data_IF_585023410425
#
_entry.id   IF_585023410425
#
_cell.length_a   1.000
_cell.length_b   1.000
_cell.length_c   1.000
_cell.angle_alpha   90.00
_cell.angle_beta   90.00
_cell.angle_gamma   90.00
#
_symmetry.space_group_name_H-M   'P 1'
#
loop_
_entity.id
_entity.type
_entity.pdbx_description
1 polymer ?
#
# COMPACT_ATOMS: atom_id res chain seq x y z
N UNK A 1 -10.55 -16.07 21.97
CA UNK A 1 -10.21 -16.93 20.61
C UNK A 1 -8.79 -17.35 20.51
N UNK A 2 -8.87 -18.88 20.31
CA UNK A 2 -7.82 -19.54 20.47
C UNK A 2 -6.79 -19.28 18.96
N UNK A 3 -6.48 -17.97 18.62
CA UNK A 3 -5.73 -18.32 17.25
C UNK A 3 -4.35 -18.76 17.71
N UNK A 4 -3.85 -19.72 16.36
CA UNK A 4 -2.60 -19.94 16.22
C UNK A 4 -1.90 -18.91 15.09
N UNK A 5 -0.50 -18.09 15.80
CA UNK A 5 -0.01 -17.82 14.71
C UNK A 5 1.17 -18.67 14.61
N UNK A 6 1.62 -18.09 13.00
CA UNK A 6 2.77 -18.61 12.47
C UNK A 6 4.19 -17.50 11.91
N UNK A 7 5.34 -17.71 11.85
CA UNK A 7 5.85 -16.58 11.11
C UNK A 7 5.88 -17.05 9.53
N UNK A 8 6.05 -15.95 8.75
CA UNK A 8 5.87 -15.81 7.42
C UNK A 8 6.93 -15.25 7.20
N UNK A 9 7.90 -15.21 5.42
CA UNK A 9 8.29 -14.89 5.13
C UNK A 9 8.16 -13.40 4.28
N UNK A 10 8.71 -12.28 4.60
CA UNK A 10 8.32 -10.80 4.15
C UNK A 10 9.11 -10.73 3.33
N UNK A 11 8.69 -10.22 1.87
CA UNK A 11 9.55 -9.71 0.85
C UNK A 11 9.65 -8.09 0.72
N UNK A 12 10.43 -7.53 -0.05
CA UNK A 12 10.62 -6.03 -0.41
C UNK A 12 9.44 -5.72 -1.47
N UNK A 13 8.45 -5.64 -1.45
CA UNK A 13 7.51 -5.65 -2.61
C UNK A 13 7.67 -4.42 -3.65
N UNK A 14 8.52 -3.34 -3.43
CA UNK A 14 9.46 -2.37 -4.49
C UNK A 14 10.19 -3.06 -5.37
N UNK A 15 10.84 -4.30 -5.14
CA UNK A 15 11.80 -4.91 -5.29
C UNK A 15 10.92 -6.11 -6.18
N UNK A 16 10.47 -6.70 -5.97
CA UNK A 16 8.96 -7.67 -6.48
C UNK A 16 8.75 -6.67 -7.39
N UNK A 17 8.22 -5.94 -6.89
CA UNK A 17 7.39 -5.11 -8.28
C UNK A 17 7.95 -4.20 -9.90
N UNK A 18 9.15 -4.58 -9.22
CA UNK A 18 10.49 -3.76 -10.11
C UNK A 18 10.46 -5.44 -11.28
N UNK A 19 10.46 -6.32 -10.66
CA UNK A 19 10.73 -8.01 -11.14
C UNK A 19 9.85 -8.41 -11.80
N UNK A 20 8.55 -8.20 -11.83
CA UNK A 20 7.09 -8.84 -12.35
C UNK A 20 7.59 -9.12 -13.94
N UNK A 21 8.54 -7.74 -14.55
CA UNK A 21 8.80 -8.12 -15.50
C UNK A 21 8.07 -7.49 -17.12
N UNK A 22 6.80 -7.49 -16.42
CA UNK A 22 5.42 -6.54 -17.45
C UNK A 22 5.58 -5.58 -16.55
N UNK A 23 4.97 -4.58 -17.62
CA UNK A 23 3.51 -3.18 -16.78
C UNK A 23 2.51 -3.55 -15.70
N UNK A 24 2.59 -3.63 -14.33
CA UNK A 24 1.25 -4.04 -14.00
C UNK A 24 0.07 -2.99 -14.22
N UNK A 25 -1.00 -3.21 -14.90
CA UNK A 25 -2.09 -2.42 -15.12
C UNK A 25 -2.71 -2.03 -13.84
N UNK A 26 -2.97 -3.31 -12.54
CA UNK A 26 -3.96 -2.82 -11.67
C UNK A 26 -3.19 -3.67 -10.26
N UNK A 27 -2.84 -3.03 -9.62
CA UNK A 27 -2.14 -3.11 -7.88
C UNK A 27 -3.14 -3.14 -7.29
N UNK A 28 -3.98 -4.52 -6.65
CA UNK A 28 -4.93 -4.52 -5.18
C UNK A 28 -4.09 -4.68 -4.03
N UNK A 29 -4.50 -4.09 -2.86
CA UNK A 29 -3.44 -4.21 -1.22
C UNK A 29 -4.35 -4.22 -0.54
N UNK A 30 -4.95 -5.31 0.31
CA UNK A 30 -5.11 -5.53 1.25
C UNK A 30 -4.05 -6.14 2.37
N UNK A 31 -3.72 -6.40 3.49
CA UNK A 31 -2.71 -6.92 4.65
C UNK A 31 -2.90 -6.55 5.64
N UNK A 32 -3.74 -6.02 6.20
CA UNK A 32 -4.17 -5.96 7.64
C UNK A 32 -3.08 -5.24 8.51
N UNK A 33 -2.78 -3.54 8.41
CA UNK A 33 -1.94 -3.14 8.49
C UNK A 33 -0.48 -2.78 8.28
N UNK A 34 -0.33 -3.24 7.40
CA UNK A 34 1.00 -3.07 6.75
C UNK A 34 0.59 -2.23 5.34
N UNK A 35 -0.63 -1.98 5.07
CA UNK A 35 -1.28 -0.64 3.74
C UNK A 35 0.01 0.21 3.54
N UNK A 36 -0.23 1.25 4.83
CA UNK A 36 0.41 2.81 4.84
C UNK A 36 1.97 2.92 4.21
N UNK A 37 2.84 1.66 5.16
CA UNK A 37 4.16 1.75 4.65
C UNK A 37 4.22 0.33 3.63
N UNK A 38 3.88 0.06 2.50
CA UNK A 38 3.70 -0.44 1.28
C UNK A 38 3.87 0.28 0.50
N UNK A 39 2.68 1.63 1.01
CA UNK A 39 2.34 2.34 -0.18
C UNK A 39 3.02 3.44 -0.04
N UNK A 40 3.84 3.94 1.32
CA UNK A 40 4.93 5.11 1.49
C UNK A 40 6.33 4.79 0.35
N UNK A 41 6.64 3.37 0.84
CA UNK A 41 8.00 2.91 -0.19
C UNK A 41 7.54 2.67 -1.83
N UNK A 42 6.25 2.10 -2.29
CA UNK A 42 6.20 2.49 -3.69
C UNK A 42 6.39 4.01 -4.34
N UNK A 43 5.67 5.17 -2.82
CA UNK A 43 5.83 6.66 -3.35
C UNK A 43 7.06 7.42 -3.49
N UNK A 44 7.99 6.65 -2.38
CA UNK A 44 9.50 6.92 -2.30
C UNK A 44 10.30 6.63 -3.33
N UNK A 45 10.09 5.03 -4.06
CA UNK A 45 10.36 4.38 -5.19
C UNK A 45 10.37 4.93 -6.52
N UNK A 46 9.13 5.66 -7.01
CA UNK A 46 8.66 6.30 -8.00
C UNK A 46 7.98 5.27 -8.75
N UNK A 47 7.75 3.87 -8.20
CA UNK A 47 7.16 3.01 -9.18
C UNK A 47 5.42 2.80 -9.55
N UNK A 48 5.05 3.95 -8.33
CA UNK A 48 3.38 4.41 -8.39
C UNK A 48 3.28 4.84 -10.38
N UNK A 49 4.63 5.39 -10.86
CA UNK A 49 4.72 5.65 -12.27
C UNK A 49 4.20 4.83 -13.46
N UNK A 50 4.71 3.43 -13.11
CA UNK A 50 4.57 2.21 -13.84
C UNK A 50 3.56 1.46 -13.65
N UNK A 51 2.95 1.99 -12.64
CA UNK A 51 1.54 1.42 -12.25
C UNK A 51 0.53 1.63 -13.06
N UNK A 52 -0.78 1.14 -13.51
CA UNK A 52 -2.48 1.35 -13.85
C UNK A 52 -2.90 1.95 -13.06
N UNK A 53 -3.24 1.28 -11.80
CA UNK A 53 -4.10 1.95 -10.71
C UNK A 53 -3.60 0.85 -9.53
N UNK A 54 -3.69 1.41 -8.10
CA UNK A 54 -3.12 1.12 -7.07
C UNK A 54 -4.98 0.94 -5.96
N UNK A 55 -4.99 0.12 -6.06
CA UNK A 55 -6.42 -0.16 -5.26
C UNK A 55 -5.69 -0.73 -3.73
N UNK A 56 -6.22 0.25 -2.51
CA UNK A 56 -5.87 -0.30 -0.91
C UNK A 56 -7.01 0.13 -0.05
N UNK A 57 -7.26 -0.98 0.28
CA UNK A 57 -8.13 -1.52 1.55
C UNK A 57 -7.39 -0.93 2.97
N UNK A 58 -7.61 0.17 3.60
CA UNK A 58 -6.55 0.81 4.43
C UNK A 58 -7.25 0.45 6.07
N UNK A 59 -6.68 -0.03 6.99
CA UNK A 59 -7.40 -0.88 8.32
C UNK A 59 -7.25 0.03 9.19
N UNK A 60 -7.29 1.47 9.18
CA UNK A 60 -7.36 2.42 10.40
C UNK A 60 -7.95 2.45 11.19
N UNK A 61 -9.22 2.12 10.61
CA UNK A 61 -10.27 1.95 12.33
C UNK A 61 -10.31 0.91 13.51
N UNK A 62 -9.56 -0.27 12.51
CA UNK A 62 -9.00 -1.58 13.47
C UNK A 62 -7.74 -0.98 14.31
N UNK A 63 -6.97 -0.30 13.36
CA UNK A 63 -5.51 -0.09 13.98
C UNK A 63 -5.14 1.06 14.59
N UNK A 64 -5.89 1.58 15.25
CA UNK A 64 -5.70 3.38 15.61
C UNK A 64 -4.36 3.90 15.44
N UNK A 65 -3.46 3.52 15.70
CA UNK A 65 -1.76 4.12 15.68
C UNK A 65 -2.17 3.97 14.14
N UNK A 66 -2.28 3.70 13.26
CA UNK A 66 -2.36 4.11 11.74
C UNK A 66 -2.94 5.34 11.19
N UNK A 67 -4.05 5.70 11.87
CA UNK A 67 -4.91 6.67 11.88
C UNK A 67 -4.27 8.18 11.36
N UNK A 68 -2.79 8.73 11.97
CA UNK A 68 -2.26 9.95 11.62
C UNK A 68 -1.37 9.73 10.73
N UNK A 69 -0.83 8.09 10.46
CA UNK A 69 0.13 7.82 9.18
C UNK A 69 -0.90 7.73 7.75
N UNK A 70 -1.86 7.29 8.32
CA UNK A 70 -2.78 7.28 6.87
C UNK A 70 -3.31 8.23 6.35
N UNK A 71 -3.58 9.77 7.36
CA UNK A 71 -4.26 10.85 6.89
C UNK A 71 -3.02 11.82 5.97
N UNK A 72 -1.55 11.31 6.86
CA UNK A 72 -0.22 11.97 5.94
C UNK A 72 -0.35 11.56 5.02
N UNK A 73 -0.29 10.31 4.49
CA UNK A 73 -0.51 9.81 3.53
C UNK A 73 -1.11 10.06 2.09
N UNK A 74 -2.80 10.00 2.74
CA UNK A 74 -3.73 10.88 1.79
C UNK A 74 -3.24 12.27 1.12
N UNK A 75 -2.71 13.24 2.91
CA UNK A 75 -2.31 14.46 2.48
C UNK A 75 -1.41 14.68 1.22
N UNK A 76 -0.27 13.62 0.97
CA UNK A 76 0.91 13.76 0.19
C UNK A 76 0.51 12.96 -0.73
N UNK A 77 -1.01 12.11 -0.98
CA UNK A 77 -1.20 11.60 -2.24
C UNK A 77 -1.91 13.17 -2.74
N UNK A 78 -2.64 13.92 -2.26
CA UNK A 78 -3.20 15.26 -2.76
C UNK A 78 -2.63 15.76 -3.14
N UNK A 79 -1.44 16.18 -2.02
CA UNK A 79 -0.45 17.53 -2.48
C UNK A 79 0.53 17.04 -3.94
N UNK A 80 0.84 15.79 -3.93
CA UNK A 80 1.52 15.59 -5.11
C UNK A 80 0.47 15.12 -6.51
N UNK A 81 -0.22 15.54 -6.38
CA UNK A 81 -1.40 15.53 -7.41
C UNK A 81 -1.14 13.63 -7.83
N UNK A 82 -0.95 12.98 -7.09
CA UNK A 82 -0.96 11.38 -7.84
C UNK A 82 -2.46 10.90 -8.05
N UNK A 83 -2.90 10.75 -9.09
CA UNK A 83 -3.95 10.27 -9.87
C UNK A 83 -4.30 8.58 -9.41
N UNK A 84 -3.46 7.68 -9.89
CA UNK A 84 -3.69 6.21 -9.28
C UNK A 84 -3.52 5.80 -8.81
N UNK A 85 -3.84 5.93 -7.26
CA UNK A 85 -3.77 5.44 -6.03
C UNK A 85 -5.36 5.55 -5.19
N UNK A 86 -6.18 4.76 -4.97
CA UNK A 86 -7.32 4.82 -4.43
C UNK A 86 -6.91 4.08 -2.62
N UNK A 87 -6.77 4.62 -1.93
CA UNK A 87 -6.74 4.40 -0.46
C UNK A 87 -8.43 3.98 0.26
N UNK A 88 -9.09 4.01 -0.31
CA UNK A 88 -11.01 3.66 -0.48
C UNK A 88 -11.62 2.55 -0.81
N UNK A 89 -10.62 1.40 -0.91
CA UNK A 89 -11.44 0.49 -1.50
C UNK A 89 -11.75 -0.60 -0.76
N UNK A 90 -13.20 -0.88 -1.15
CA UNK A 90 -14.18 -1.97 -0.05
C UNK A 90 -15.01 -2.63 -1.36
#
# INVERSE_FOLDING_TARGET
MNGNSFEVEVIDLVDFLRNVGEPVSVLKMDIEGAEVECIESILDSGIHKSIGQILVETHEEIFTDLVDRTRALRERIGHEKIMNIDLSWV
#
